data_IF_942994388682
#
_entry.id   IF_942994388682
#
_cell.length_a   1.000
_cell.length_b   1.000
_cell.length_c   1.000
_cell.angle_alpha   90.00
_cell.angle_beta   90.00
_cell.angle_gamma   90.00
#
_symmetry.space_group_name_H-M   'P 1'
#
loop_
_entity.id
_entity.type
_entity.pdbx_description
1 polymer ?
#
# COMPACT_ATOMS: atom_id res chain seq x y z
N UNK A 1 -22.09 -14.17 -18.95
CA UNK A 1 -21.10 -14.36 -17.60
C UNK A 1 -20.35 -12.61 -17.52
N UNK A 2 -20.65 -12.51 -17.05
CA UNK A 2 -19.83 -11.02 -16.67
C UNK A 2 -18.21 -11.19 -15.65
N UNK A 3 -17.21 -10.75 -17.11
CA UNK A 3 -15.66 -11.07 -16.35
C UNK A 3 -15.86 -9.91 -14.74
N UNK A 4 -15.57 -10.46 -13.89
CA UNK A 4 -15.96 -9.47 -12.14
C UNK A 4 -14.60 -8.75 -12.60
N UNK A 5 -14.54 -8.06 -12.66
CA UNK A 5 -12.94 -7.05 -12.90
C UNK A 5 -12.45 -7.29 -11.50
N UNK A 6 -11.55 -7.87 -11.70
CA UNK A 6 -10.53 -7.63 -10.74
C UNK A 6 -10.18 -6.52 -10.05
N UNK A 7 -11.03 -6.16 -9.21
CA UNK A 7 -10.55 -4.63 -8.49
C UNK A 7 -9.21 -4.10 -7.76
N UNK A 8 -8.72 -5.79 -7.82
CA UNK A 8 -7.66 -5.88 -6.75
C UNK A 8 -6.57 -5.05 -7.64
N UNK A 9 -5.59 -4.32 -6.75
CA UNK A 9 -4.27 -3.90 -7.34
C UNK A 9 -3.33 -3.88 -6.24
N UNK A 10 -2.38 -3.65 -6.75
CA UNK A 10 -1.09 -3.56 -5.57
C UNK A 10 -0.66 -1.74 -5.41
N UNK A 11 -0.85 -1.79 -3.81
CA UNK A 11 -0.38 -0.13 -3.46
C UNK A 11 1.14 -0.31 -3.11
N UNK A 12 2.03 0.55 -3.53
CA UNK A 12 3.30 0.48 -3.30
C UNK A 12 3.38 1.74 -2.41
N UNK A 13 3.89 1.76 -1.39
CA UNK A 13 4.21 2.84 -0.50
C UNK A 13 6.02 3.14 -0.30
N UNK A 14 6.08 4.30 -1.03
CA UNK A 14 7.75 4.86 -1.03
C UNK A 14 8.41 4.51 0.31
N UNK A 15 9.37 3.97 0.57
CA UNK A 15 10.21 4.59 1.67
C UNK A 15 10.18 5.92 2.12
N UNK A 16 10.18 6.28 3.60
CA UNK A 16 10.57 7.32 4.22
C UNK A 16 11.79 8.53 3.68
N UNK A 17 13.20 7.88 3.33
CA UNK A 17 14.05 8.90 2.97
C UNK A 17 13.88 9.00 1.51
N UNK A 18 12.83 8.51 0.73
CA UNK A 18 12.76 9.46 -0.39
C UNK A 18 12.23 10.90 -0.21
N UNK A 19 11.11 10.85 0.33
CA UNK A 19 10.44 11.94 0.78
C UNK A 19 11.35 12.84 1.32
N UNK A 20 12.70 12.44 2.12
CA UNK A 20 13.80 13.67 2.96
C UNK A 20 14.44 13.98 1.89
N UNK A 21 14.30 13.79 0.13
CA UNK A 21 15.46 14.18 -0.61
C UNK A 21 14.65 15.76 -1.01
N UNK A 22 13.91 16.80 -0.75
CA UNK A 22 13.82 17.61 -0.74
C UNK A 22 13.68 17.93 -2.17
N UNK A 23 14.32 18.86 -3.05
CA UNK A 23 14.24 19.42 -4.74
C UNK A 23 14.52 17.99 -5.26
N UNK A 24 15.07 16.94 -5.02
CA UNK A 24 15.62 15.85 -5.61
C UNK A 24 14.78 14.64 -5.56
N UNK A 25 13.61 14.90 -5.19
CA UNK A 25 12.60 13.68 -4.48
C UNK A 25 12.01 13.20 -5.83
N UNK A 26 11.81 14.04 -7.05
CA UNK A 26 11.61 13.50 -8.09
C UNK A 26 12.27 12.93 -9.05
N UNK A 27 13.53 13.05 -8.81
CA UNK A 27 14.68 12.04 -9.27
C UNK A 27 14.74 10.43 -8.94
N UNK A 28 14.40 10.59 -7.54
CA UNK A 28 14.91 9.28 -6.84
C UNK A 28 12.88 8.55 -7.05
N UNK A 29 12.23 9.51 -7.04
CA UNK A 29 10.61 8.84 -7.44
C UNK A 29 10.71 8.09 -8.92
N UNK A 30 10.91 8.95 -9.51
CA UNK A 30 11.75 8.27 -10.79
C UNK A 30 12.18 7.21 -11.24
N UNK A 31 13.23 7.17 -10.36
CA UNK A 31 14.45 5.73 -10.43
C UNK A 31 14.00 4.77 -9.79
N UNK A 32 12.93 5.27 -8.87
CA UNK A 32 12.13 3.77 -8.23
C UNK A 32 11.23 3.39 -9.43
N UNK A 33 10.35 4.23 -9.68
CA UNK A 33 9.45 3.50 -10.76
C UNK A 33 10.26 2.68 -11.78
N UNK A 34 11.32 3.25 -12.81
CA UNK A 34 12.08 2.72 -13.31
C UNK A 34 12.70 1.02 -13.21
N UNK A 35 13.08 1.33 -11.62
CA UNK A 35 13.60 -0.01 -11.01
C UNK A 35 12.30 -1.12 -10.59
N UNK A 36 11.14 -0.56 -10.50
CA UNK A 36 10.12 -1.25 -10.64
C UNK A 36 9.42 -2.33 -11.44
N UNK A 37 9.34 -1.35 -12.33
CA UNK A 37 9.17 -1.76 -14.16
C UNK A 37 10.28 -2.80 -14.40
N UNK A 38 11.28 -2.35 -14.53
CA UNK A 38 12.58 -3.07 -14.75
C UNK A 38 12.33 -4.59 -14.12
N UNK A 39 11.82 -4.52 -13.08
CA UNK A 39 11.42 -6.08 -11.91
C UNK A 39 10.27 -6.69 -12.50
N UNK A 40 9.68 -5.74 -12.94
CA UNK A 40 8.21 -6.74 -13.22
C UNK A 40 8.09 -6.94 -14.80
N UNK A 41 9.25 -6.88 -15.65
CA UNK A 41 9.50 -6.92 -16.97
C UNK A 41 9.54 -8.97 -16.90
N UNK A 42 9.07 -9.06 -18.13
CA UNK A 42 7.95 -10.73 -18.11
C UNK A 42 6.66 -10.68 -17.32
N UNK A 43 5.91 -10.09 -16.66
CA UNK A 43 4.95 -9.38 -16.33
C UNK A 43 3.74 -8.69 -17.25
N UNK A 44 2.29 -9.27 -17.39
CA UNK A 44 1.79 -8.16 -17.74
C UNK A 44 1.15 -7.31 -16.63
N UNK A 45 1.29 -5.99 -16.89
CA UNK A 45 0.94 -4.93 -15.37
C UNK A 45 0.84 -3.64 -16.10
N UNK A 46 0.20 -2.29 -15.57
CA UNK A 46 -0.04 -1.19 -15.66
C UNK A 46 0.37 -0.77 -14.11
N UNK A 47 1.14 0.35 -14.09
CA UNK A 47 1.89 0.78 -13.10
C UNK A 47 1.47 2.68 -13.03
N UNK A 48 1.00 3.28 -12.02
CA UNK A 48 0.46 4.76 -11.98
C UNK A 48 1.06 5.15 -10.94
N UNK A 49 1.22 6.27 -10.75
CA UNK A 49 1.99 6.86 -9.84
C UNK A 49 1.11 7.91 -9.49
N UNK A 50 0.44 8.37 -8.18
CA UNK A 50 0.31 9.17 -7.55
C UNK A 50 0.41 9.64 -6.24
N UNK A 51 1.56 11.03 -6.15
CA UNK A 51 1.72 11.84 -5.42
C UNK A 51 2.37 10.91 -3.89
N UNK A 52 3.62 10.10 -4.82
CA UNK A 52 4.21 9.44 -3.81
C UNK A 52 3.93 8.28 -3.32
N UNK A 53 2.85 7.71 -4.20
CA UNK A 53 2.38 6.17 -4.22
C UNK A 53 2.37 5.84 -5.13
N UNK A 54 2.89 4.17 -5.54
CA UNK A 54 2.35 3.69 -6.95
C UNK A 54 1.22 2.68 -6.51
N UNK A 55 0.54 2.66 -8.15
CA UNK A 55 -0.79 1.88 -8.11
C UNK A 55 -0.25 0.98 -8.81
N UNK A 56 -0.45 -0.83 -9.46
CA UNK A 56 0.36 -1.69 -9.88
C UNK A 56 -1.31 -2.68 -9.89
N UNK A 57 -0.87 -2.64 -11.53
CA UNK A 57 -2.72 -3.79 -11.93
C UNK A 57 -0.98 -4.78 -12.54
N UNK A 58 -1.57 -6.19 -12.10
CA UNK A 58 -1.20 -6.78 -12.88
C UNK A 58 -1.93 -8.37 -12.93
N UNK A 59 -2.03 -9.30 -13.99
CA UNK A 59 -2.44 -10.16 -14.18
C UNK A 59 -2.28 -11.03 -13.14
N UNK A 60 -0.51 -11.37 -12.68
CA UNK A 60 -0.33 -11.93 -11.46
C UNK A 60 0.24 -11.46 -10.60
N UNK A 61 -1.33 -11.27 -9.30
CA UNK A 61 -0.74 -10.18 -8.32
C UNK A 61 0.11 -10.74 -7.17
N UNK A 62 0.57 -11.76 -6.95
CA UNK A 62 1.67 -12.74 -6.02
C UNK A 62 2.83 -12.43 -6.34
N UNK A 63 3.18 -12.67 -7.95
CA UNK A 63 4.46 -12.85 -8.53
C UNK A 63 4.78 -11.51 -8.77
N UNK A 64 4.00 -9.87 -8.85
CA UNK A 64 4.14 -8.93 -9.45
C UNK A 64 4.19 -8.57 -7.80
N UNK A 65 3.66 -8.86 -6.05
CA UNK A 65 4.10 -8.49 -4.86
C UNK A 65 5.39 -8.92 -4.81
N UNK A 66 5.98 -10.08 -4.80
CA UNK A 66 6.99 -10.70 -4.37
C UNK A 66 8.51 -10.39 -4.74
N UNK A 67 7.96 -9.75 -6.36
CA UNK A 67 9.02 -8.84 -6.82
C UNK A 67 9.19 -7.36 -6.36
N UNK A 68 8.31 -6.80 -6.49
CA UNK A 68 8.26 -5.66 -6.14
C UNK A 68 8.58 -4.92 -4.56
N UNK A 69 8.25 -5.82 -3.52
CA UNK A 69 9.16 -5.90 -2.30
C UNK A 69 10.13 -5.86 -2.16
N UNK A 70 11.17 -6.46 -2.93
CA UNK A 70 12.38 -6.77 -2.89
C UNK A 70 12.65 -5.50 -3.65
N UNK A 71 12.88 -4.15 -3.99
CA UNK A 71 12.97 -2.90 -4.71
C UNK A 71 13.69 -2.29 -3.49
N UNK A 72 15.16 -1.69 -3.80
CA UNK A 72 15.46 -0.59 -3.14
C UNK A 72 14.21 0.88 -3.04
N UNK A 73 13.91 1.14 -2.06
CA UNK A 73 13.18 2.41 -2.35
C UNK A 73 11.33 1.95 -1.65
N UNK A 74 11.26 0.49 -2.37
CA UNK A 74 9.79 -0.11 -1.36
C UNK A 74 9.73 -0.20 0.21
N UNK A 75 8.98 0.40 0.90
CA UNK A 75 8.85 0.30 2.34
C UNK A 75 7.61 -0.69 2.52
N UNK A 76 6.63 -0.78 1.46
CA UNK A 76 5.72 -1.70 2.05
C UNK A 76 5.10 -1.61 0.93
N UNK A 77 4.21 -2.97 0.76
CA UNK A 77 3.67 -3.36 -0.86
C UNK A 77 2.14 -3.73 -0.13
N UNK A 78 0.84 -3.62 -0.42
CA UNK A 78 -0.11 -2.92 0.09
C UNK A 78 -1.06 -3.94 -1.36
N UNK A 79 -2.39 -5.25 -1.13
CA UNK A 79 -2.83 -5.88 -1.52
C UNK A 79 -4.70 -5.32 -1.76
N UNK A 80 -4.73 -3.98 -2.33
CA UNK A 80 -5.87 -3.33 -2.11
C UNK A 80 -6.81 -3.63 -3.19
N UNK A 81 -8.28 -3.03 -2.73
CA UNK A 81 -9.34 -3.27 -3.21
C UNK A 81 -9.87 -1.94 -3.72
N UNK A 82 -9.83 -1.72 -5.02
CA UNK A 82 -10.50 -0.01 -5.43
C UNK A 82 -11.49 -0.21 -5.52
N UNK A 83 -12.20 1.10 -4.93
CA UNK A 83 -13.67 1.17 -5.19
C UNK A 83 -14.33 2.70 -5.84
N UNK A 84 -14.82 2.87 -6.05
CA UNK A 84 -15.15 4.23 -6.33
C UNK A 84 -15.12 4.83 -5.13
N UNK A 85 -14.88 6.89 -5.18
CA UNK A 85 -14.59 7.27 -4.36
C UNK A 85 -16.19 8.58 -3.96
N UNK A 86 -16.52 7.22 -3.28
CA UNK A 86 -17.84 7.09 -2.81
C UNK A 86 -18.05 6.68 -1.12
N UNK A 87 -19.00 7.90 -0.74
CA UNK A 87 -18.49 6.87 0.95
C UNK A 87 -19.63 5.79 0.71
N UNK A 88 -20.80 5.67 0.36
CA UNK A 88 -20.95 4.13 -0.17
C UNK A 88 -20.42 2.92 -0.27
N UNK A 89 -19.94 2.92 -1.30
CA UNK A 89 -18.89 2.58 -1.79
C UNK A 89 -17.87 2.04 -1.03
N UNK A 90 -17.21 2.93 -0.05
CA UNK A 90 -16.23 2.54 0.79
C UNK A 90 -16.52 1.90 1.97
N UNK A 91 -17.89 2.07 2.71
CA UNK A 91 -18.42 1.45 3.77
C UNK A 91 -18.97 0.24 3.30
N UNK A 92 -19.91 0.05 2.26
CA UNK A 92 -19.75 -1.67 1.96
C UNK A 92 -18.21 -2.59 1.67
N UNK A 93 -17.07 -1.88 1.08
CA UNK A 93 -15.95 -2.85 1.06
C UNK A 93 -15.32 -2.76 2.28
N UNK A 94 -15.45 -1.47 3.41
CA UNK A 94 -14.72 -1.59 4.94
C UNK A 94 -15.87 -3.28 5.71
N UNK A 95 -17.21 -2.75 5.44
CA UNK A 95 -17.80 -3.72 6.16
C UNK A 95 -17.90 -5.39 5.64
N UNK A 96 -17.41 -5.67 3.90
CA UNK A 96 -16.91 -6.93 3.35
C UNK A 96 -15.18 -7.42 4.18
N UNK A 97 -14.58 -6.46 4.18
CA UNK A 97 -12.78 -6.75 4.48
C UNK A 97 -13.08 -7.20 6.45
N UNK A 98 -14.47 -6.58 7.09
CA UNK A 98 -14.14 -6.81 8.21
C UNK A 98 -14.62 -8.20 8.68
N UNK A 99 -16.31 -8.40 8.12
CA UNK A 99 -16.85 -9.74 7.82
C UNK A 99 -15.51 -10.72 7.20
N UNK A 100 -15.04 -10.73 6.65
CA UNK A 100 -13.61 -11.90 6.04
C UNK A 100 -12.94 -11.95 7.04
N UNK A 101 -12.51 -11.29 8.17
CA UNK A 101 -11.21 -11.35 8.82
C UNK A 101 -12.21 -11.77 10.28
N UNK A 102 -13.70 -11.35 10.47
CA UNK A 102 -14.01 -11.89 11.29
C UNK A 102 -13.29 -11.62 12.93
N UNK A 103 -12.75 -10.50 12.87
CA UNK A 103 -11.85 -9.84 14.13
C UNK A 103 -13.06 -9.95 15.86
N UNK A 104 -12.79 -9.52 16.57
CA UNK A 104 -13.37 -9.37 18.19
C UNK A 104 -13.22 -7.59 18.27
N UNK A 105 -12.37 -7.13 18.27
CA UNK A 105 -11.81 -5.26 17.65
C UNK A 105 -11.26 -4.92 16.39
N UNK A 106 -11.97 -3.76 16.49
CA UNK A 106 -11.53 -3.38 15.15
C UNK A 106 -10.64 -1.69 14.98
N UNK A 107 -10.22 -1.24 14.42
CA UNK A 107 -10.13 0.16 13.52
C UNK A 107 -10.01 0.55 12.05
N UNK A 108 -10.91 2.20 12.14
CA UNK A 108 -11.11 2.35 10.91
C UNK A 108 -9.72 3.28 10.97
N UNK A 109 -8.59 3.28 10.00
CA UNK A 109 -7.67 4.61 9.72
C UNK A 109 -7.72 5.24 8.13
N UNK A 110 -8.44 6.31 7.94
CA UNK A 110 -7.97 7.35 6.57
C UNK A 110 -7.27 8.25 6.47
N UNK A 111 -6.81 8.15 5.12
CA UNK A 111 -5.77 8.65 4.70
C UNK A 111 -6.37 9.43 3.50
N UNK A 112 -6.70 10.85 3.49
CA UNK A 112 -7.53 11.79 2.04
C UNK A 112 -6.50 12.44 1.66
N UNK A 113 -6.00 12.09 0.78
CA UNK A 113 -5.24 12.61 -0.33
C UNK A 113 -5.73 13.80 -1.20
N UNK A 114 -7.33 13.29 -1.68
CA UNK A 114 -7.61 14.03 -2.42
C UNK A 114 -8.88 14.90 -1.53
N UNK A 115 -8.87 16.08 -1.37
CA UNK A 115 -9.35 17.09 -0.51
C UNK A 115 -10.59 17.50 -1.63
N UNK A 116 -11.29 16.99 -2.52
CA UNK A 116 -12.16 17.44 -3.26
C UNK A 116 -13.63 16.40 -2.55
N UNK A 117 -12.96 15.40 -1.53
CA UNK A 117 -13.98 14.55 -1.07
C UNK A 117 -14.67 15.13 0.11
N UNK A 118 -15.70 15.44 0.50
CA UNK A 118 -16.60 15.81 1.05
C UNK A 118 -16.49 15.75 2.61
N UNK A 119 -16.18 14.31 2.98
CA UNK A 119 -15.23 14.38 4.44
C UNK A 119 -14.17 14.53 4.92
N UNK A 120 -13.59 14.58 5.98
CA UNK A 120 -12.37 14.62 6.01
C UNK A 120 -11.82 12.96 6.55
N UNK A 121 -10.63 13.19 6.99
CA UNK A 121 -10.12 11.60 7.35
C UNK A 121 -10.70 11.35 8.48
N UNK A 122 -11.09 11.91 9.95
CA UNK A 122 -12.04 11.58 11.09
C UNK A 122 -13.10 11.32 10.47
N UNK A 123 -13.66 12.60 10.07
CA UNK A 123 -15.15 12.02 9.96
C UNK A 123 -15.62 10.64 9.30
N UNK A 124 -14.78 10.69 7.81
CA UNK A 124 -14.92 9.03 6.92
C UNK A 124 -14.99 7.92 8.02
N UNK A 125 -13.33 7.80 8.94
CA UNK A 125 -13.34 6.99 9.64
C UNK A 125 -14.40 6.17 10.56
N UNK A 126 -15.14 7.76 11.47
CA UNK A 126 -16.38 8.03 12.00
C UNK A 126 -17.70 7.16 11.43
N UNK A 127 -17.77 7.83 9.93
CA UNK A 127 -19.09 7.14 9.99
C UNK A 127 -18.69 5.63 9.01
N UNK A 128 -18.23 5.45 8.66
CA UNK A 128 -17.34 3.82 8.13
C UNK A 128 -17.41 3.00 9.25
N UNK A 129 -16.78 2.93 10.34
CA UNK A 129 -16.97 2.61 11.63
C UNK A 129 -18.35 2.46 12.24
N UNK A 130 -18.92 3.49 12.23
CA UNK A 130 -20.48 3.56 12.99
C UNK A 130 -21.22 2.62 12.03
N UNK A 131 -20.85 2.39 10.53
CA UNK A 131 -21.80 1.61 9.99
C UNK A 131 -21.20 -0.02 9.75
N UNK A 132 -20.18 0.01 10.09
CA UNK A 132 -19.92 -1.40 10.10
C UNK A 132 -19.98 -1.49 12.03
N UNK A 133 -20.63 -1.19 13.11
CA UNK A 133 -20.65 -1.54 14.13
C UNK A 133 -22.09 -1.85 14.00
N UNK A 134 -22.90 -0.93 13.44
CA UNK A 134 -24.34 -1.14 13.36
C UNK A 134 -24.68 -2.57 12.50
N UNK A 135 -24.08 -2.61 11.56
CA UNK A 135 -23.89 -4.73 11.30
C UNK A 135 -23.40 -5.24 11.81
N UNK A 136 -22.95 -5.67 12.76
CA UNK A 136 -21.87 -6.27 13.60
C UNK A 136 -22.69 -6.50 15.00
N UNK A 137 -23.71 -5.08 15.19
CA UNK A 137 -24.28 -5.15 16.83
C UNK A 137 -23.02 -5.24 18.05
N UNK A 138 -23.28 -5.78 19.01
CA UNK A 138 -22.81 -5.87 20.28
C UNK A 138 -21.23 -7.21 20.36
N UNK A 139 -21.10 -7.59 18.47
CA UNK A 139 -20.11 -8.61 18.29
C UNK A 139 -18.86 -7.97 18.23
N UNK A 140 -19.23 -7.16 18.17
CA UNK A 140 -17.45 -6.23 17.47
C UNK A 140 -17.35 -4.68 18.49
N UNK A 141 -16.00 -4.48 18.63
CA UNK A 141 -16.04 -3.21 19.44
C UNK A 141 -14.52 -2.76 18.36
N UNK A 142 -14.67 -1.06 19.13
CA UNK A 142 -13.97 -0.46 18.97
C UNK A 142 -12.58 -0.62 19.46
N UNK A 143 -11.27 -0.85 19.46
CA UNK A 143 -10.05 -0.99 19.79
C UNK A 143 -8.75 -0.20 18.78
N UNK A 144 -8.70 1.59 19.41
CA UNK A 144 -7.58 2.50 18.80
C UNK A 144 -6.57 2.10 18.78
N UNK A 145 -6.03 1.26 19.97
CA UNK A 145 -4.58 1.26 20.15
C UNK A 145 -3.99 -0.35 20.09
N UNK A 146 -4.90 -1.17 19.99
CA UNK A 146 -4.23 -2.17 19.35
C UNK A 146 -5.32 -3.45 18.98
N UNK A 147 -6.22 -2.94 18.06
CA UNK A 147 -7.13 -3.67 17.15
C UNK A 147 -6.80 -4.96 16.20
N UNK A 148 -7.72 -6.36 16.70
CA UNK A 148 -7.17 -7.15 15.57
C UNK A 148 -7.12 -6.78 13.91
N UNK A 149 -8.28 -6.61 13.75
CA UNK A 149 -8.19 -5.42 12.32
C UNK A 149 -8.07 -4.02 12.09
N UNK A 150 -7.12 -3.83 11.22
CA UNK A 150 -6.91 -2.40 11.04
C UNK A 150 -7.28 -2.08 9.39
N UNK A 151 -8.44 -1.35 9.21
CA UNK A 151 -9.07 -1.43 8.18
C UNK A 151 -8.28 0.32 7.69
N UNK A 152 -7.44 0.42 6.46
CA UNK A 152 -6.57 1.22 6.22
C UNK A 152 -7.86 2.08 5.00
N UNK A 153 -8.05 2.60 4.90
CA UNK A 153 -9.04 3.41 3.84
C UNK A 153 -8.29 4.34 3.17
N UNK A 154 -7.65 4.27 1.73
CA UNK A 154 -6.97 5.94 1.20
C UNK A 154 -7.99 6.37 0.28
N UNK A 155 -8.09 8.03 -0.02
CA UNK A 155 -8.98 8.31 -0.53
C UNK A 155 -7.71 8.94 -1.32
N UNK A 156 -8.67 9.13 -2.73
CA UNK A 156 -7.45 9.85 -4.03
C UNK A 156 -8.26 10.26 -5.01
N UNK A 157 -7.76 9.67 -6.66
CA UNK A 157 -9.42 9.96 -7.29
C UNK A 157 -9.82 8.88 -6.75
N UNK A 158 -9.28 7.02 -6.44
CA UNK A 158 -10.44 6.46 -6.15
C UNK A 158 -10.35 5.92 -5.16
N UNK A 159 -10.93 5.36 -4.38
CA UNK A 159 -10.38 4.93 -2.88
C UNK A 159 -10.28 3.41 -2.87
N UNK A 160 -9.28 3.19 -2.02
CA UNK A 160 -8.89 1.67 -1.96
C UNK A 160 -8.48 1.32 -0.36
N UNK A 161 -9.16 0.28 -0.51
CA UNK A 161 -9.23 -0.34 1.06
C UNK A 161 -9.30 -1.37 1.05
N UNK A 162 -8.05 -1.75 2.29
CA UNK A 162 -7.34 -2.87 2.71
C UNK A 162 -6.95 -3.04 4.04
N UNK A 163 -6.61 -4.16 4.80
CA UNK A 163 -6.41 -3.82 6.17
C UNK A 163 -4.72 -4.61 6.36
N UNK A 164 -4.33 -4.67 7.81
CA UNK A 164 -3.18 -4.96 7.92
C UNK A 164 -2.56 -6.47 7.60
N UNK A 165 -3.74 -7.32 7.36
CA UNK A 165 -3.02 -8.63 6.77
C UNK A 165 -3.07 -8.66 5.80
N UNK A 166 -3.05 -7.35 4.70
CA UNK A 166 -2.43 -7.05 3.03
C UNK A 166 -1.60 -6.52 3.08
N UNK A 167 -0.90 -5.85 3.97
CA UNK A 167 0.40 -5.15 4.18
C UNK A 167 1.73 -6.27 4.13
N UNK A 168 2.78 -5.92 3.17
CA UNK A 168 3.53 -6.72 2.94
C UNK A 168 4.83 -5.80 3.43
N UNK A 169 5.59 -5.72 4.17
CA UNK A 169 7.02 -5.27 4.35
C UNK A 169 8.07 -5.52 2.93
N UNK A 170 8.44 -4.00 2.52
CA UNK A 170 9.69 -3.79 1.45
C UNK A 170 10.75 -3.50 2.13
N UNK A 171 11.53 -3.78 1.40
CA UNK A 171 13.24 -4.10 1.84
C UNK A 171 13.43 -2.44 2.29
N UNK A 172 13.05 -1.22 1.84
CA UNK A 172 13.07 0.23 2.42
C UNK A 172 14.28 0.40 1.61
N UNK A 173 14.74 1.86 1.93
CA UNK A 173 16.20 2.22 1.80
C UNK A 173 15.90 2.97 0.58
N UNK A 174 17.26 3.70 -0.27
CA UNK A 174 17.13 4.44 -1.71
C UNK A 174 16.70 3.86 -2.62
N UNK A 175 16.31 3.92 -3.35
CA UNK A 175 16.27 3.52 -5.28
C UNK A 175 17.84 2.99 -5.47
N UNK A 176 18.10 1.89 -5.92
CA UNK A 176 19.22 1.24 -6.69
C UNK A 176 19.87 2.52 -8.05
N UNK A 177 21.03 2.95 -7.67
CA UNK A 177 21.61 3.24 -9.07
C UNK A 177 21.66 4.97 -8.78
N UNK A 178 20.74 5.10 -7.66
CA UNK A 178 21.23 7.10 -7.47
C UNK A 178 22.16 7.50 -6.41
N UNK A 179 23.27 7.09 -6.20
CA UNK A 179 24.40 7.04 -5.31
C UNK A 179 25.71 6.48 -5.71
N UNK A 180 25.44 6.86 -7.15
CA UNK A 180 26.71 6.39 -7.74
C UNK A 180 27.06 4.61 -7.68
N UNK A 181 28.55 4.04 -7.82
CA UNK A 181 29.42 3.24 -7.60
C UNK A 181 30.01 2.95 -6.27
N UNK A 182 30.72 2.21 -5.68
CA UNK A 182 31.42 2.04 -4.81
C UNK A 182 32.22 0.62 -5.06
N UNK A 183 33.38 0.10 -4.74
CA UNK A 183 34.25 -1.23 -4.38
C UNK A 183 34.04 -1.37 -3.43
N UNK A 184 33.72 -2.33 -3.59
CA UNK A 184 33.80 -3.83 -2.55
C UNK A 184 34.85 -4.93 -2.47
N UNK A 185 35.55 -4.66 -1.34
CA UNK A 185 36.55 -5.48 -1.10
C UNK A 185 36.47 -7.00 -0.34
N UNK A 186 35.59 -7.84 -1.54
CA UNK A 186 35.49 -9.12 -0.07
C UNK A 186 36.79 -9.85 0.29
N UNK A 187 36.58 -10.16 1.28
CA UNK A 187 37.25 -11.00 2.21
C UNK A 187 36.90 -12.58 2.43
N UNK A 188 37.30 -13.09 2.95
CA UNK A 188 36.72 -14.47 3.30
C UNK A 188 35.64 -14.75 4.60
N UNK A 189 35.33 -13.62 5.20
CA UNK A 189 34.19 -13.37 6.57
C UNK A 189 32.71 -12.76 5.75
N UNK A 190 32.07 -13.47 6.41
CA UNK A 190 30.63 -13.12 6.14
C UNK A 190 30.13 -11.64 6.04
N UNK A 191 31.00 -10.38 6.71
CA UNK A 191 30.77 -8.99 7.17
C UNK A 191 30.59 -8.14 5.10
N UNK A 192 31.95 -8.65 4.80
CA UNK A 192 32.03 -8.39 3.53
C UNK A 192 30.60 -8.19 2.22
N UNK A 193 30.10 -9.60 2.23
CA UNK A 193 29.34 -10.19 1.48
C UNK A 193 27.88 -8.57 1.84
N UNK A 194 27.75 -9.39 2.95
CA UNK A 194 26.33 -8.75 4.00
C UNK A 194 26.63 -6.66 3.76
N UNK A 195 27.84 -6.28 3.88
CA UNK A 195 27.55 -4.70 3.60
C UNK A 195 27.96 -4.06 1.94
N UNK A 196 27.92 -5.09 1.47
CA UNK A 196 28.13 -4.88 -0.03
C UNK A 196 26.63 -5.06 -0.76
N UNK A 197 25.53 -6.15 0.32
CA UNK A 197 23.97 -6.42 -0.30
C UNK A 197 23.73 -4.90 -0.13
#
# INVERSE_FOLDING_TARGET
ESKKMNNKLILVKYASEIFLKGLNRGKFERKLKENIEKKLSGLEFEFVTDQGRGFIKATDIEAAVERVRKVFGVAEVCIVTQVERDLNAIKEEALKKVKEANPKTFKIETNRANKKFQLNSIETSRQVGGYVLHHFGEALYVDVKNPECLVNIEIRENAYVFTSKDKIKGVGGLPYGMNGSTMLMLSGGIDSPVAGY
#
